data_IF_438294028780
#
_entry.id   IF_438294028780
#
_cell.length_a   1.000
_cell.length_b   1.000
_cell.length_c   1.000
_cell.angle_alpha   90.00
_cell.angle_beta   90.00
_cell.angle_gamma   90.00
#
_symmetry.space_group_name_H-M   'P 1'
#
loop_
_entity.id
_entity.type
_entity.pdbx_description
1 polymer ?
#
# COMPACT_ATOMS: atom_id res chain seq x y z
N UNK A 1 -10.58 36.58 -43.23
CA UNK A 1 -11.75 35.79 -42.13
C UNK A 1 -12.73 35.22 -42.91
N UNK A 2 -12.86 34.34 -42.11
CA UNK A 2 -14.25 33.50 -41.67
C UNK A 2 -14.45 33.23 -40.21
N UNK A 3 -15.65 34.11 -40.25
CA UNK A 3 -16.13 33.69 -38.39
C UNK A 3 -16.17 32.15 -37.47
N UNK A 4 -15.34 31.84 -36.65
CA UNK A 4 -15.47 30.83 -36.40
C UNK A 4 -17.32 31.17 -35.30
N UNK A 5 -18.27 30.46 -35.33
CA UNK A 5 -19.53 30.02 -34.92
C UNK A 5 -19.18 29.65 -33.56
N UNK A 6 -19.20 30.80 -32.52
CA UNK A 6 -19.31 30.22 -30.82
C UNK A 6 -20.82 29.62 -30.38
N UNK A 7 -20.91 28.58 -30.60
CA UNK A 7 -22.79 28.09 -29.68
C UNK A 7 -22.21 28.09 -28.35
N UNK A 8 -22.52 29.50 -28.18
CA UNK A 8 -22.92 29.11 -26.47
C UNK A 8 -24.49 28.24 -26.07
N UNK A 9 -24.04 27.37 -25.36
CA UNK A 9 -25.40 26.35 -24.94
C UNK A 9 -25.04 26.37 -23.19
N UNK A 10 -26.11 27.37 -22.97
CA UNK A 10 -26.74 27.63 -21.66
C UNK A 10 -26.44 26.51 -20.80
N UNK A 11 -26.00 26.41 -19.61
CA UNK A 11 -26.47 26.08 -18.60
C UNK A 11 -26.50 24.51 -18.58
N UNK A 12 -25.74 23.66 -17.72
CA UNK A 12 -25.60 22.32 -17.29
C UNK A 12 -24.47 22.00 -16.13
N UNK A 13 -23.88 21.93 -14.64
CA UNK A 13 -23.24 21.54 -13.99
C UNK A 13 -21.97 20.47 -14.39
N UNK A 14 -21.93 20.12 -15.18
CA UNK A 14 -21.32 19.32 -15.43
C UNK A 14 -19.93 18.75 -16.84
N UNK A 15 -19.12 19.84 -16.80
CA UNK A 15 -18.46 19.82 -17.53
C UNK A 15 -17.02 19.16 -17.49
N UNK A 16 -16.53 17.74 -18.39
CA UNK A 16 -15.69 16.88 -18.23
C UNK A 16 -15.17 17.00 -18.98
N UNK A 17 -13.78 18.19 -18.76
CA UNK A 17 -12.68 18.45 -19.71
C UNK A 17 -12.25 17.40 -19.11
N UNK A 18 -11.94 16.22 -20.32
CA UNK A 18 -10.99 15.04 -20.81
C UNK A 18 -9.62 15.78 -21.72
N UNK A 19 -8.56 16.15 -21.50
CA UNK A 19 -6.93 16.36 -21.73
C UNK A 19 -6.72 14.52 -22.16
N UNK A 20 -6.98 14.51 -24.01
CA UNK A 20 -5.88 13.52 -24.72
C UNK A 20 -4.94 13.77 -24.46
N UNK A 21 -3.44 12.97 -24.24
CA UNK A 21 -2.41 13.03 -24.54
C UNK A 21 -2.64 11.82 -25.82
N UNK A 22 -2.08 12.05 -27.15
CA UNK A 22 -1.84 11.05 -28.28
C UNK A 22 -0.73 11.19 -28.41
N UNK A 23 0.01 9.94 -27.54
CA UNK A 23 0.98 9.64 -28.60
C UNK A 23 1.23 8.56 -29.45
N UNK A 24 1.39 8.48 -30.68
CA UNK A 24 1.11 7.34 -31.70
C UNK A 24 2.57 6.65 -32.09
N UNK A 25 2.41 5.61 -31.51
CA UNK A 25 3.93 4.37 -32.44
C UNK A 25 3.22 3.14 -32.73
N UNK A 26 3.18 2.71 -34.13
CA UNK A 26 2.74 1.53 -35.04
C UNK A 26 2.43 0.12 -34.01
N UNK A 27 1.61 0.05 -34.88
CA UNK A 27 0.84 -1.23 -35.26
C UNK A 27 0.57 -2.49 -33.86
N UNK A 28 -1.05 -1.99 -33.23
CA UNK A 28 -1.11 -3.04 -32.19
C UNK A 28 -1.55 -2.23 -31.01
N UNK A 29 -2.85 -2.01 -30.52
CA UNK A 29 -3.29 -1.33 -29.43
C UNK A 29 -3.83 -2.11 -28.84
N UNK A 30 -3.17 -2.47 -27.98
CA UNK A 30 -4.01 -2.75 -26.69
C UNK A 30 -4.38 -1.61 -25.75
N UNK A 31 -5.53 -1.32 -25.77
CA UNK A 31 -6.19 -0.28 -24.49
C UNK A 31 -6.61 -1.26 -23.28
N UNK A 32 -5.48 -0.42 -21.83
CA UNK A 32 -5.46 -0.80 -20.86
C UNK A 32 -6.38 0.88 -20.52
N UNK A 33 -7.40 0.19 -20.25
CA UNK A 33 -8.96 1.13 -19.42
C UNK A 33 -7.94 1.42 -18.18
N UNK A 34 -7.14 2.53 -17.96
CA UNK A 34 -6.85 2.76 -16.23
C UNK A 34 -7.20 4.57 -16.68
N UNK A 35 -8.05 4.40 -15.59
CA UNK A 35 -8.88 6.21 -15.35
C UNK A 35 -8.01 6.83 -14.71
N UNK A 36 -6.60 7.34 -14.91
CA UNK A 36 -6.09 8.49 -14.34
C UNK A 36 -7.32 9.58 -14.00
N UNK A 37 -7.23 9.29 -12.90
CA UNK A 37 -8.42 10.86 -12.48
C UNK A 37 -8.10 11.93 -11.32
N UNK A 38 -7.65 12.83 -11.82
CA UNK A 38 -7.05 13.69 -11.15
C UNK A 38 -8.26 14.61 -10.67
N UNK A 39 -9.42 14.57 -9.84
CA UNK A 39 -10.57 15.90 -9.93
C UNK A 39 -10.42 16.19 -8.00
N UNK A 40 -9.71 17.54 -8.22
CA UNK A 40 -9.82 17.66 -6.49
C UNK A 40 -11.13 17.76 -6.03
N UNK A 41 -12.18 17.51 -6.31
CA UNK A 41 -13.65 18.07 -5.47
C UNK A 41 -14.81 17.24 -5.34
N UNK A 42 -14.17 15.83 -4.88
CA UNK A 42 -14.94 14.65 -5.04
C UNK A 42 -13.85 13.42 -5.22
N UNK A 43 -13.76 12.50 -3.89
CA UNK A 43 -13.19 11.30 -3.47
C UNK A 43 -14.29 10.73 -4.92
N UNK A 44 -13.82 10.10 -5.97
CA UNK A 44 -14.33 8.97 -6.66
C UNK A 44 -14.83 8.23 -5.50
N UNK A 45 -15.74 7.22 -5.80
CA UNK A 45 -16.08 6.19 -4.77
C UNK A 45 -15.19 5.32 -5.11
N UNK A 46 -14.19 4.75 -4.34
CA UNK A 46 -13.06 3.43 -4.34
C UNK A 46 -13.97 2.05 -4.89
N UNK A 47 -13.93 1.91 -6.01
CA UNK A 47 -14.60 0.63 -6.79
C UNK A 47 -13.81 -0.65 -5.75
N UNK A 48 -14.12 -1.70 -5.59
CA UNK A 48 -13.42 -2.69 -5.30
C UNK A 48 -13.15 -3.58 -6.68
N UNK A 49 -11.61 -3.03 -7.15
CA UNK A 49 -11.21 -3.67 -8.50
C UNK A 49 -11.39 -5.49 -8.30
N UNK A 50 -12.22 -6.10 -8.79
CA UNK A 50 -11.70 -7.54 -9.14
C UNK A 50 -10.29 -7.94 -9.40
N UNK A 51 -9.26 -8.07 -8.92
CA UNK A 51 -8.28 -8.07 -9.40
C UNK A 51 -7.97 -9.87 -10.36
N UNK A 52 -8.00 -9.20 -11.50
CA UNK A 52 -7.96 -10.41 -12.83
C UNK A 52 -6.33 -10.84 -13.17
N UNK A 53 -5.50 -11.55 -13.48
CA UNK A 53 -4.74 -12.59 -14.03
C UNK A 53 -3.75 -12.53 -13.15
N UNK A 54 -2.42 -12.09 -12.85
CA UNK A 54 -1.12 -13.19 -12.37
C UNK A 54 -0.79 -12.64 -11.44
N UNK A 55 -0.46 -13.06 -10.14
CA UNK A 55 -0.33 -12.42 -8.89
C UNK A 55 0.70 -11.52 -9.12
N UNK A 56 1.64 -11.08 -9.92
CA UNK A 56 2.24 -10.13 -9.87
C UNK A 56 2.05 -8.71 -10.88
N UNK A 57 0.86 -8.87 -11.54
CA UNK A 57 -0.11 -7.96 -12.39
C UNK A 57 -0.49 -7.45 -11.24
N UNK A 58 -1.47 -8.20 -10.23
CA UNK A 58 -2.28 -7.94 -9.63
C UNK A 58 -1.58 -6.87 -8.29
N UNK A 59 -0.66 -7.26 -7.75
CA UNK A 59 0.56 -6.28 -7.32
C UNK A 59 0.86 -5.18 -7.84
N UNK A 60 1.52 -5.16 -9.29
CA UNK A 60 1.46 -3.89 -9.70
C UNK A 60 0.56 -2.96 -9.76
N UNK A 61 -0.46 -3.75 -10.16
CA UNK A 61 -1.62 -2.72 -9.74
C UNK A 61 -2.23 -2.07 -8.57
N UNK A 62 -2.26 -2.81 -7.67
CA UNK A 62 -1.55 -2.30 -5.97
C UNK A 62 -0.73 -1.16 -5.74
N UNK A 63 0.43 -1.00 -6.34
CA UNK A 63 1.62 -0.38 -6.14
C UNK A 63 0.65 1.20 -6.90
N UNK A 64 0.41 0.85 -8.20
CA UNK A 64 -0.29 2.13 -8.64
C UNK A 64 -1.57 2.55 -8.00
N UNK A 65 -2.65 2.24 -6.99
CA UNK A 65 -3.55 2.55 -6.82
C UNK A 65 -2.77 3.20 -5.30
N UNK A 66 -1.91 2.68 -4.46
CA UNK A 66 -1.51 2.96 -3.77
C UNK A 66 -0.91 4.33 -3.85
N UNK A 67 0.12 4.57 -4.99
CA UNK A 67 0.99 5.60 -5.33
C UNK A 67 -0.51 7.02 -5.66
N UNK A 68 -1.40 6.68 -6.83
CA UNK A 68 -2.40 7.23 -6.64
C UNK A 68 -2.76 7.79 -5.45
N UNK A 69 -3.33 7.16 -4.55
CA UNK A 69 -4.14 7.50 -3.23
C UNK A 69 -2.98 8.26 -2.46
N UNK A 70 -1.99 8.49 -2.39
CA UNK A 70 -0.80 9.13 -1.32
C UNK A 70 -0.26 10.30 -2.25
N UNK A 71 -0.27 10.36 -3.44
CA UNK A 71 0.56 11.20 -4.03
C UNK A 71 0.45 12.68 -4.04
N UNK A 72 -1.18 12.78 -3.78
CA UNK A 72 -1.32 14.35 -3.74
C UNK A 72 -1.70 14.85 -2.00
N UNK A 73 -1.10 13.76 -1.06
CA UNK A 73 -1.81 14.07 0.06
C UNK A 73 -0.52 13.73 1.33
N UNK A 74 -0.55 15.11 1.83
CA UNK A 74 0.74 15.26 3.06
C UNK A 74 0.36 14.51 4.56
N UNK A 75 -1.15 14.28 4.63
CA UNK A 75 -1.05 13.95 5.96
C UNK A 75 -0.74 12.34 6.07
N UNK A 76 0.58 12.24 6.90
CA UNK A 76 1.14 10.84 6.76
C UNK A 76 0.30 9.66 7.46
N UNK A 77 -0.88 10.22 8.41
CA UNK A 77 -1.99 9.65 8.96
C UNK A 77 -2.87 8.43 7.96
N UNK A 78 -3.55 9.77 7.30
CA UNK A 78 -4.32 9.35 6.32
C UNK A 78 -3.72 8.57 5.18
N UNK A 79 -2.62 8.80 4.81
CA UNK A 79 -1.31 7.92 3.84
C UNK A 79 -1.34 6.24 4.68
N UNK A 80 -1.09 6.12 5.69
CA UNK A 80 -0.89 4.80 6.32
C UNK A 80 -2.14 4.23 6.67
N UNK A 81 -3.33 4.97 7.38
CA UNK A 81 -4.77 4.61 7.15
C UNK A 81 -4.99 3.95 6.11
N UNK A 82 -5.50 4.57 4.95
CA UNK A 82 -5.55 4.49 3.52
C UNK A 82 -4.49 2.98 2.92
N UNK A 83 -3.06 3.04 3.22
CA UNK A 83 -2.72 1.93 3.03
C UNK A 83 -2.76 0.56 3.75
N UNK A 84 -3.48 0.70 4.72
CA UNK A 84 -3.54 -0.05 5.49
C UNK A 84 -4.95 -0.80 5.12
N UNK A 85 -5.92 -0.24 4.85
CA UNK A 85 -7.33 -0.62 4.37
C UNK A 85 -6.82 -0.90 2.74
N UNK A 86 -6.43 -0.48 1.82
CA UNK A 86 -5.91 -0.94 0.31
C UNK A 86 -5.65 -2.16 0.52
N UNK A 87 -4.40 -2.71 1.78
CA UNK A 87 -3.48 -3.91 1.67
C UNK A 87 -4.77 -4.96 2.09
N UNK A 88 -5.55 -4.71 3.30
CA UNK A 88 -6.43 -5.27 4.01
C UNK A 88 -7.66 -6.09 2.91
N UNK A 89 -8.04 -5.08 1.87
CA UNK A 89 -8.95 -5.42 0.45
C UNK A 89 -8.51 -6.22 -0.38
N UNK A 90 -6.87 -6.04 -0.96
CA UNK A 90 -6.28 -6.85 -1.70
C UNK A 90 -5.59 -8.09 -0.90
N UNK A 91 -5.43 -8.53 0.06
CA UNK A 91 -4.41 -9.51 0.58
C UNK A 91 -5.84 -10.77 1.32
N UNK A 92 -5.82 -12.07 0.94
CA UNK A 92 -6.92 -12.87 1.19
C UNK A 92 -5.99 -13.94 2.53
N UNK A 93 -6.71 -14.27 3.05
CA UNK A 93 -5.90 -15.21 4.06
C UNK A 93 -4.69 -14.49 5.17
N UNK A 94 -5.48 -13.09 5.68
CA UNK A 94 -4.70 -12.58 6.56
C UNK A 94 -5.29 -12.16 7.47
N UNK A 95 -4.95 -11.86 8.83
CA UNK A 95 -5.93 -11.18 9.98
C UNK A 95 -5.47 -9.93 10.55
N UNK A 96 -4.21 -9.50 10.05
CA UNK A 96 -3.40 -8.49 10.48
C UNK A 96 -2.69 -7.90 9.34
N UNK A 97 -2.77 -6.51 9.03
CA UNK A 97 -2.10 -5.36 8.36
C UNK A 97 -1.68 -4.00 8.69
N UNK A 98 -0.56 -3.57 9.14
CA UNK A 98 -0.53 -2.44 9.54
C UNK A 98 1.01 -1.76 9.58
N UNK A 99 0.73 -0.85 10.95
CA UNK A 99 2.12 -0.02 10.09
C UNK A 99 2.62 -0.23 12.09
N UNK A 100 4.02 -0.19 12.09
CA UNK A 100 4.46 0.70 13.49
C UNK A 100 6.14 1.56 13.27
N UNK A 101 5.75 2.62 13.90
CA UNK A 101 6.75 3.97 13.20
C UNK A 101 7.44 3.64 14.62
N UNK A 102 8.84 3.98 14.14
CA UNK A 102 9.94 4.41 14.71
C UNK A 102 9.90 5.78 15.98
N UNK A 103 9.97 5.58 17.05
CA UNK A 103 10.06 6.44 17.93
C UNK A 103 11.41 6.06 18.73
N UNK A 104 12.58 6.81 18.60
CA UNK A 104 13.82 6.63 19.05
C UNK A 104 14.24 4.90 19.21
N UNK A 105 14.04 3.94 20.07
CA UNK A 105 14.82 2.85 19.98
C UNK A 105 13.51 2.23 20.17
N UNK A 106 12.65 1.98 19.83
CA UNK A 106 10.82 1.50 19.70
C UNK A 106 10.16 1.69 18.14
N UNK A 107 9.64 0.84 18.01
CA UNK A 107 8.65 0.85 17.39
C UNK A 107 7.21 1.31 18.55
N UNK A 108 6.67 1.69 17.59
CA UNK A 108 5.23 2.38 18.22
C UNK A 108 4.18 1.97 17.15
N UNK A 109 2.94 1.55 17.78
CA UNK A 109 1.62 1.49 16.86
C UNK A 109 1.25 2.58 15.96
N UNK A 110 1.02 2.38 14.78
CA UNK A 110 0.44 3.45 13.77
C UNK A 110 -0.50 2.63 13.54
N UNK A 111 -1.26 3.46 12.05
CA UNK A 111 -2.84 2.75 11.53
C UNK A 111 -2.54 1.11 11.04
N UNK A 112 -3.95 0.17 11.53
CA UNK A 112 -3.75 -0.61 10.92
C UNK A 112 -5.34 -1.39 10.93
N UNK A 113 -5.42 -2.41 10.13
CA UNK A 113 -6.88 -3.09 10.25
C UNK A 113 -6.70 -4.11 10.48
N UNK A 114 -7.44 -4.80 11.54
CA UNK A 114 -7.19 -5.97 12.42
C UNK A 114 -7.87 -5.74 13.87
N UNK A 115 -8.11 -6.93 14.88
CA UNK A 115 -7.49 -6.89 16.30
C UNK A 115 -6.32 -5.97 16.99
N UNK A 116 -6.63 -5.49 18.00
CA UNK A 116 -6.23 -4.49 18.83
C UNK A 116 -4.50 -5.68 18.85
N UNK A 117 -3.18 -4.53 18.74
CA UNK A 117 -2.36 -5.12 18.61
C UNK A 117 -1.36 -4.76 19.85
N UNK A 118 0.15 -4.55 20.37
CA UNK A 118 0.93 -4.19 21.27
C UNK A 118 1.41 -2.84 20.64
N UNK A 119 1.17 -2.22 20.97
CA UNK A 119 1.61 -0.81 21.76
C UNK A 119 2.90 -0.43 21.53
N UNK A 120 4.06 -1.01 21.77
CA UNK A 120 5.00 -0.67 21.76
C UNK A 120 5.83 -2.06 21.59
N UNK A 121 7.24 -1.72 20.71
CA UNK A 121 8.01 -3.15 20.12
C UNK A 121 9.28 -2.44 20.41
N UNK A 122 10.09 -3.04 21.35
CA UNK A 122 11.90 -2.75 21.18
C UNK A 122 12.16 -2.87 19.70
N UNK A 123 13.27 -2.24 19.44
CA UNK A 123 13.76 -2.02 18.13
C UNK A 123 15.11 -3.80 18.71
N UNK A 124 14.85 -5.04 17.81
CA UNK A 124 15.93 -5.94 17.41
C UNK A 124 14.58 -7.11 18.24
N UNK A 125 14.03 -6.85 18.60
CA UNK A 125 12.47 -7.99 19.85
C UNK A 125 11.50 -8.34 18.47
N UNK A 126 11.53 -9.28 18.75
CA UNK A 126 9.89 -9.92 17.74
C UNK A 126 10.35 -10.10 15.93
N UNK A 127 9.78 -10.49 15.36
CA UNK A 127 9.50 -10.83 14.01
C UNK A 127 9.66 -8.79 13.59
N UNK A 128 8.93 -8.13 14.17
CA UNK A 128 8.84 -6.49 13.94
C UNK A 128 10.06 -5.46 14.20
N UNK A 129 10.47 -5.76 15.70
CA UNK A 129 11.55 -5.43 15.72
C UNK A 129 12.99 -5.65 15.11
N UNK A 130 13.35 -7.43 14.49
CA UNK A 130 14.49 -7.46 14.02
C UNK A 130 14.23 -7.12 12.58
N UNK A 131 13.24 -7.16 11.65
CA UNK A 131 13.06 -6.50 10.76
C UNK A 131 13.70 -4.83 10.69
N UNK A 132 12.96 -3.61 11.74
CA UNK A 132 13.62 -2.96 12.01
C UNK A 132 14.88 -2.92 11.96
N UNK A 133 15.80 -3.42 13.10
CA UNK A 133 16.93 -3.69 13.42
C UNK A 133 18.04 -3.85 11.92
N UNK A 134 17.49 -4.79 10.84
CA UNK A 134 18.61 -5.23 10.23
C UNK A 134 18.27 -4.15 9.21
N UNK A 135 16.89 -3.86 8.84
CA UNK A 135 16.11 -2.66 7.71
C UNK A 135 16.67 -3.75 6.70
N UNK A 136 16.17 -5.00 7.04
CA UNK A 136 15.31 -5.89 5.41
C UNK A 136 14.05 -6.42 5.92
N UNK A 137 13.42 -7.11 4.74
CA UNK A 137 12.55 -8.04 5.03
C UNK A 137 12.52 -9.36 5.75
N UNK A 138 11.67 -9.38 6.30
CA UNK A 138 11.91 -10.64 7.83
C UNK A 138 9.98 -11.54 6.89
N UNK A 139 10.49 -11.97 6.46
CA UNK A 139 9.46 -13.45 5.91
C UNK A 139 9.26 -14.46 7.10
N UNK A 140 8.51 -14.86 7.96
CA UNK A 140 8.20 -15.94 8.62
C UNK A 140 7.26 -16.88 8.60
N UNK A 141 8.08 -18.41 7.60
CA UNK A 141 6.98 -19.31 7.91
C UNK A 141 5.60 -19.69 8.70
N UNK A 142 6.51 -20.08 9.95
CA UNK A 142 5.85 -20.33 11.12
C UNK A 142 6.01 -19.41 12.51
N UNK A 143 5.34 -18.20 12.87
CA UNK A 143 5.66 -17.39 13.85
C UNK A 143 6.11 -18.28 15.30
N UNK A 144 5.54 -19.54 15.29
CA UNK A 144 5.81 -20.04 16.85
C UNK A 144 6.86 -20.71 17.05
N UNK A 145 8.09 -20.94 15.12
CA UNK A 145 9.52 -21.53 15.41
C UNK A 145 9.95 -19.84 15.18
N UNK A 146 9.93 -18.77 15.90
CA UNK A 146 10.67 -17.80 15.75
C UNK A 146 11.15 -17.57 16.73
N UNK A 147 12.78 -17.00 16.94
CA UNK A 147 13.28 -16.77 18.27
C UNK A 147 12.51 -15.84 18.88
N UNK A 148 12.41 -16.03 20.11
CA UNK A 148 11.71 -14.36 21.01
C UNK A 148 10.39 -13.73 19.89
N UNK A 149 9.58 -14.45 19.53
CA UNK A 149 8.47 -14.14 18.78
C UNK A 149 7.73 -13.22 20.07
N UNK A 150 7.10 -12.40 19.93
CA UNK A 150 6.17 -11.10 20.76
C UNK A 150 4.74 -11.70 19.98
N UNK A 151 3.93 -12.66 20.22
CA UNK A 151 2.56 -12.59 19.61
C UNK A 151 1.31 -11.66 20.62
N UNK A 152 0.66 -10.92 19.85
CA UNK A 152 -0.20 -9.98 20.14
C UNK A 152 -1.51 -11.01 19.89
N UNK A 153 -1.98 -11.42 18.58
CA UNK A 153 -2.64 -12.61 18.07
C UNK A 153 -2.53 -13.67 18.18
N UNK A 154 -3.22 -14.69 18.89
CA UNK A 154 -2.94 -16.25 19.23
C UNK A 154 -3.28 -16.54 17.95
N UNK A 155 -3.67 -16.20 17.31
CA UNK A 155 -4.20 -16.79 15.39
C UNK A 155 -2.79 -16.62 14.73
N UNK A 156 -2.30 -15.81 14.69
CA UNK A 156 -1.29 -15.60 13.72
C UNK A 156 -0.27 -16.70 13.73
N UNK A 157 -0.22 -17.84 12.47
CA UNK A 157 0.78 -18.35 12.35
C UNK A 157 2.15 -18.36 11.08
N UNK A 158 1.86 -17.58 10.59
CA UNK A 158 2.89 -16.92 9.43
C UNK A 158 2.42 -14.93 9.31
N UNK A 159 4.06 -14.93 9.28
CA UNK A 159 4.39 -13.18 9.24
C UNK A 159 5.34 -12.46 8.47
N UNK A 160 4.77 -11.55 7.32
CA UNK A 160 5.67 -10.72 6.81
C UNK A 160 5.73 -9.23 7.63
N UNK A 161 7.60 -8.93 7.44
CA UNK A 161 7.49 -7.67 8.12
C UNK A 161 8.25 -6.86 7.00
N UNK A 162 7.88 -5.40 6.68
CA UNK A 162 8.97 -5.10 5.82
C UNK A 162 9.49 -3.65 6.38
N UNK A 163 10.50 -3.34 6.45
CA UNK A 163 10.88 -1.94 6.66
C UNK A 163 10.76 -0.55 6.11
N UNK A 164 10.08 0.08 6.37
CA UNK A 164 9.93 1.54 5.85
C UNK A 164 10.80 2.18 5.62
N UNK A 165 11.83 2.63 4.30
CA UNK A 165 12.76 3.42 4.41
C UNK A 165 12.95 4.50 3.32
N UNK A 166 12.93 5.83 4.07
CA UNK A 166 13.35 6.88 2.82
C UNK A 166 14.50 7.79 3.09
N UNK A 167 15.32 8.03 2.15
CA UNK A 167 16.34 8.96 2.23
C UNK A 167 17.45 8.18 2.95
N UNK A 168 17.45 6.73 3.25
CA UNK A 168 18.22 5.94 4.06
C UNK A 168 18.41 6.29 5.63
N UNK A 169 16.60 6.69 5.84
CA UNK A 169 16.23 6.55 7.52
C UNK A 169 15.27 5.62 7.28
N UNK A 170 15.26 5.03 8.84
CA UNK A 170 14.04 3.86 8.67
C UNK A 170 12.91 4.57 9.51
N UNK A 171 11.90 4.40 8.98
CA UNK A 171 10.53 5.09 9.45
C UNK A 171 9.67 4.85 10.56
N UNK A 172 9.70 3.08 10.14
CA UNK A 172 8.91 2.29 10.52
C UNK A 172 9.15 0.97 10.09
N UNK A 173 8.13 0.16 10.41
CA UNK A 173 7.80 -1.37 9.53
C UNK A 173 6.48 -1.23 8.91
N UNK A 174 6.52 -2.11 8.10
CA UNK A 174 5.14 -2.31 7.68
C UNK A 174 4.67 -3.85 8.31
N UNK A 175 3.46 -4.48 8.78
CA UNK A 175 3.50 -5.69 9.56
C UNK A 175 2.10 -6.62 8.77
N UNK A 176 2.23 -7.29 8.68
CA UNK A 176 1.40 -8.44 7.99
C UNK A 176 1.46 -9.74 8.76
N UNK A 177 0.02 -10.27 8.74
CA UNK A 177 0.02 -11.56 9.57
C UNK A 177 -0.83 -12.34 9.11
N UNK A 178 -0.72 -13.65 9.22
CA UNK A 178 -1.78 -14.89 8.43
C UNK A 178 -2.06 -15.45 10.07
N UNK A 179 -3.28 -16.35 9.76
CA UNK A 179 -3.72 -17.22 10.84
C UNK A 179 -2.89 -18.99 9.65
N UNK A 180 -2.53 -18.67 8.50
CA UNK A 180 -2.47 -19.96 7.82
C UNK A 180 -0.57 -19.63 8.25
N UNK A 181 -0.21 -20.81 8.24
CA UNK A 181 1.59 -20.89 8.15
C UNK A 181 1.60 -20.91 6.48
N UNK A 182 3.41 -20.52 6.16
CA UNK A 182 3.41 -20.19 4.78
C UNK A 182 3.02 -19.99 4.40
N UNK A 183 1.87 -18.49 4.69
CA UNK A 183 1.30 -17.75 3.38
C UNK A 183 2.07 -17.03 3.08
N UNK A 184 3.32 -16.58 2.88
CA UNK A 184 4.29 -15.58 2.41
C UNK A 184 5.08 -15.81 1.66
N UNK A 185 4.88 -15.97 -0.04
CA UNK A 185 5.97 -16.37 -0.69
C UNK A 185 6.84 -15.05 -1.11
N UNK A 186 8.29 -15.44 -1.99
CA UNK A 186 8.99 -14.67 -2.60
C UNK A 186 8.62 -13.78 -3.18
N UNK A 187 7.38 -14.24 -3.79
CA UNK A 187 6.15 -12.68 -4.92
C UNK A 187 5.70 -11.67 -3.74
N UNK A 188 4.70 -11.88 -2.55
CA UNK A 188 4.47 -11.52 -1.75
C UNK A 188 5.95 -10.73 -1.33
N UNK A 189 6.88 -10.83 -0.33
CA UNK A 189 8.20 -10.23 -0.06
C UNK A 189 8.34 -9.27 -0.75
N UNK A 190 8.58 -9.91 -2.22
CA UNK A 190 9.34 -8.44 -3.46
C UNK A 190 7.90 -7.60 -3.59
N UNK A 191 6.90 -8.33 -3.78
CA UNK A 191 6.08 -6.57 -4.33
C UNK A 191 5.21 -6.10 -2.94
N UNK A 192 5.39 -6.29 -2.10
CA UNK A 192 5.08 -6.11 -1.13
C UNK A 192 6.50 -5.46 -0.45
N UNK A 193 7.57 -5.54 -0.59
CA UNK A 193 8.84 -4.26 -0.67
C UNK A 193 8.57 -2.91 -1.50
N UNK A 194 8.14 -3.60 -2.19
CA UNK A 194 7.64 -2.40 -3.51
C UNK A 194 7.31 -1.45 -2.74
N UNK A 195 5.51 -2.03 -2.72
CA UNK A 195 4.61 -1.09 -1.44
C UNK A 195 5.64 -0.41 -0.93
N UNK A 196 5.89 -1.05 0.03
CA UNK A 196 6.54 -0.22 1.41
C UNK A 196 7.69 1.11 0.69
N UNK A 197 8.29 0.70 -0.18
CA UNK A 197 9.30 1.42 -0.86
C UNK A 197 8.77 2.74 -1.39
N UNK A 198 7.79 2.48 -1.81
CA UNK A 198 6.78 3.39 -2.52
C UNK A 198 6.11 4.22 -1.57
N UNK A 199 5.16 4.21 -0.33
CA UNK A 199 5.05 4.42 0.85
C UNK A 199 5.52 5.41 1.39
N UNK A 200 6.78 4.79 1.76
CA UNK A 200 8.08 5.45 2.65
C UNK A 200 8.21 7.10 2.43
N UNK A 201 8.47 7.32 0.86
CA UNK A 201 8.30 8.84 0.15
C UNK A 201 7.17 9.60 0.72
N UNK A 202 6.05 9.26 0.89
CA UNK A 202 4.74 10.01 1.39
C UNK A 202 4.80 9.57 3.07
N UNK A 203 5.44 9.29 3.77
CA UNK A 203 5.54 8.90 5.06
C UNK A 203 6.14 8.90 6.35
N UNK A 204 7.64 9.90 5.64
CA UNK A 204 8.36 10.65 6.40
C UNK A 204 8.08 11.63 7.05
#
# INVERSE_FOLDING_TARGET
MPLSHFLFFLFHPLCIIIKYHILSIGTGTVFVNIPILAVKERMPVFQVVEYKGTKEENYLLLIKQLKALVEDEENRIANLSNASALLNQFLTDINWVGFYLLEKDELVLGPFQGLPACVRIPVGKGVCGTAARERKAIRVPDVEQFPGHIACDARSRSEIVLPLIADGELIGVLDIDSPLKDRFDETDEKYLQMFADVLAQYVK
#
